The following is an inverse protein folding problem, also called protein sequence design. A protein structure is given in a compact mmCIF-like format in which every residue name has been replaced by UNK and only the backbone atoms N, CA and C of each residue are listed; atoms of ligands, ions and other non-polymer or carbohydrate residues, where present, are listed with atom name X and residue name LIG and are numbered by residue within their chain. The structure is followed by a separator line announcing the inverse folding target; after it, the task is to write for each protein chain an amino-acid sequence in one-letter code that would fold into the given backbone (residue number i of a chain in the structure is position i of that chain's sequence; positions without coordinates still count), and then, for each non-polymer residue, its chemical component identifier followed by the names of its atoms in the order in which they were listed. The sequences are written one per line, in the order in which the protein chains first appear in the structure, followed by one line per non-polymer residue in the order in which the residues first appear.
data_IF_325500080866
#
_entry.id   IF_325500080866
#
_cell.length_a   1.000
_cell.length_b   1.000
_cell.length_c   1.000
_cell.angle_alpha   90.00
_cell.angle_beta   90.00
_cell.angle_gamma   90.00
#
_symmetry.space_group_name_H-M   'P 1'
#
loop_
_entity.id
_entity.type
_entity.pdbx_description
1 polymer ?
#
# COMPACT_ATOMS: atom_id res chain seq x y z
N UNK A 1 -6.99 -11.79 -3.23
CA UNK A 1 -6.30 -11.23 -4.13
C UNK A 1 -6.15 -9.94 -4.22
N UNK A 2 -5.43 -9.09 -4.19
CA UNK A 2 -4.95 -7.79 -4.64
C UNK A 2 -5.11 -7.04 -5.84
N UNK A 3 -5.47 -7.20 -6.77
CA UNK A 3 -5.30 -6.62 -8.45
C UNK A 3 -4.58 -5.63 -8.75
N UNK A 4 -5.02 -4.66 -7.84
CA UNK A 4 -4.48 -2.86 -7.67
C UNK A 4 -4.33 -2.26 -6.31
N UNK A 5 -3.63 -0.91 -6.78
CA UNK A 5 -3.66 -0.47 -5.98
C UNK A 5 -3.40 1.09 -6.13
N UNK A 6 -4.16 2.21 -5.29
CA UNK A 6 -4.13 3.56 -6.04
C UNK A 6 -3.38 4.11 -5.26
N UNK A 7 -2.61 5.11 -5.77
CA UNK A 7 -1.90 5.78 -4.92
C UNK A 7 -1.66 7.50 -5.52
N UNK A 8 -2.10 8.21 -4.30
CA UNK A 8 -3.02 9.61 -4.41
C UNK A 8 -2.08 10.55 -4.01
N UNK A 9 -1.29 11.68 -4.24
CA UNK A 9 -0.96 13.12 -3.80
C UNK A 9 -1.69 13.89 -2.74
N UNK A 10 -1.23 14.20 -1.79
CA UNK A 10 -2.61 15.41 -1.03
C UNK A 10 -2.92 16.10 -2.30
N UNK A 11 -3.99 16.46 -2.24
CA UNK A 11 -4.86 17.16 -3.02
C UNK A 11 -5.51 16.50 -4.86
N UNK A 12 -4.61 15.49 -4.97
CA UNK A 12 -4.87 14.76 -6.28
C UNK A 12 -6.30 13.51 -6.19
N UNK A 13 -6.95 13.72 -7.23
CA UNK A 13 -8.52 13.60 -7.57
C UNK A 13 -8.39 12.22 -8.17
N UNK A 14 -7.12 11.87 -9.02
CA UNK A 14 -7.14 10.84 -10.13
C UNK A 14 -6.54 9.70 -9.54
N UNK A 15 -5.10 9.81 -9.28
CA UNK A 15 -4.08 9.38 -8.72
C UNK A 15 -3.62 8.41 -9.50
N UNK A 16 -2.87 7.77 -9.41
CA UNK A 16 -1.92 6.44 -10.33
C UNK A 16 -2.61 5.74 -9.61
N UNK A 17 -3.01 4.52 -10.57
CA UNK A 17 -2.95 2.54 -10.07
C UNK A 17 -2.58 2.08 -11.26
N UNK A 18 -1.50 1.49 -10.07
CA UNK A 18 -0.70 0.15 -9.93
C UNK A 18 -1.31 -1.25 -10.16
N UNK A 19 -1.19 -1.94 -10.94
CA UNK A 19 -1.24 -2.83 -11.55
C UNK A 19 -0.92 -4.22 -11.43
N UNK A 20 0.60 -3.88 -11.38
CA UNK A 20 1.18 -4.82 -11.34
C UNK A 20 2.77 -4.36 -10.75
N UNK A 21 4.00 -5.35 -10.54
CA UNK A 21 5.12 -4.43 -10.14
C UNK A 21 4.86 -4.74 -8.58
N UNK A 22 3.61 -5.17 -8.18
CA UNK A 22 3.84 -5.10 -6.27
C UNK A 22 3.67 -6.68 -5.76
N UNK A 23 4.55 -6.48 -5.29
CA UNK A 23 4.16 -7.96 -4.05
C UNK A 23 3.70 -8.05 -3.31
N UNK A 24 2.49 -9.23 -3.03
CA UNK A 24 1.88 -9.13 -1.49
C UNK A 24 2.48 -10.69 -1.05
N UNK A 25 2.98 -10.13 -0.18
CA UNK A 25 3.24 -11.03 0.66
C UNK A 25 3.07 -11.74 1.67
N UNK A 26 1.83 -11.19 2.50
CA UNK A 26 0.77 -11.32 2.97
C UNK A 26 -0.15 -10.66 2.53
N UNK A 27 -1.49 -11.65 2.78
CA UNK A 27 -2.87 -10.98 2.38
C UNK A 27 -3.73 -12.16 3.26
N UNK A 28 -3.95 -11.78 4.49
CA UNK A 28 -5.15 -12.29 5.73
C UNK A 28 -5.87 -11.37 6.16
N UNK A 29 -7.25 -11.63 5.68
CA UNK A 29 -8.34 -11.00 5.84
C UNK A 29 -9.02 -11.24 7.30
N UNK A 30 -8.71 -12.72 7.91
CA UNK A 30 -9.23 -13.46 9.12
C UNK A 30 -7.92 -12.66 10.12
N UNK A 31 -6.97 -12.44 9.91
CA UNK A 31 -6.05 -11.73 11.03
C UNK A 31 -5.62 -10.75 10.74
N UNK A 32 -6.39 -9.77 9.91
CA UNK A 32 -5.83 -8.62 9.27
C UNK A 32 -4.31 -8.10 9.43
N UNK A 33 -3.76 -8.69 8.01
CA UNK A 33 -2.50 -8.71 8.27
C UNK A 33 -2.39 -8.62 6.86
N UNK A 34 -1.87 -7.60 6.46
CA UNK A 34 -1.46 -7.13 4.91
C UNK A 34 0.13 -6.66 5.18
N UNK A 35 0.47 -7.46 4.15
CA UNK A 35 2.25 -7.28 4.00
C UNK A 35 2.26 -7.16 1.88
N UNK A 36 2.92 -5.68 1.56
CA UNK A 36 2.89 -5.14 -0.17
C UNK A 36 4.12 -4.68 0.20
N UNK A 37 4.77 -5.10 -0.62
CA UNK A 37 6.23 -4.62 -1.51
C UNK A 37 6.08 -3.99 -2.77
N UNK A 38 6.12 -2.94 -2.99
CA UNK A 38 6.00 -2.04 -4.66
C UNK A 38 7.49 -1.62 -4.64
N UNK A 39 8.72 -1.99 -5.85
CA UNK A 39 9.71 -2.04 -6.20
C UNK A 39 9.94 -0.71 -6.58
N UNK A 40 8.91 0.47 -7.20
CA UNK A 40 9.11 1.56 -8.09
C UNK A 40 9.18 1.12 -9.30
N UNK A 41 8.63 0.35 -10.24
CA UNK A 41 8.68 0.42 -11.58
C UNK A 41 7.85 1.74 -12.63
N UNK A 42 7.03 1.62 -12.00
CA UNK A 42 6.38 2.81 -12.40
C UNK A 42 7.10 4.24 -11.99
N UNK A 43 7.84 4.94 -12.32
CA UNK A 43 8.79 6.16 -11.64
C UNK A 43 7.71 7.67 -11.58
N UNK A 44 6.53 7.32 -11.65
CA UNK A 44 5.56 8.52 -10.78
C UNK A 44 4.98 7.70 -9.71
N UNK A 45 5.48 6.93 -9.37
CA UNK A 45 4.66 5.82 -7.87
C UNK A 45 6.08 5.29 -7.09
N UNK A 46 6.93 6.40 -6.07
CA UNK A 46 8.47 6.05 -5.42
C UNK A 46 7.97 4.67 -5.36
N UNK A 47 9.07 3.44 -4.15
CA UNK A 47 8.83 2.67 -3.99
C UNK A 47 8.68 2.35 -2.65
N UNK A 48 7.76 1.81 -2.57
CA UNK A 48 6.93 1.75 -0.54
C UNK A 48 6.66 0.19 -0.61
N UNK A 49 6.97 -0.04 0.95
CA UNK A 49 6.16 -1.02 1.73
C UNK A 49 5.03 -0.21 2.21
N UNK A 50 3.76 -1.21 2.35
CA UNK A 50 2.93 -1.17 3.23
C UNK A 50 2.46 -2.30 3.85
N UNK A 51 2.60 -2.29 5.28
CA UNK A 51 2.37 -3.29 6.31
C UNK A 51 0.94 -2.92 7.07
N UNK A 52 0.19 -3.48 7.15
CA UNK A 52 -1.15 -3.18 8.16
C UNK A 52 -1.16 -4.42 9.27
N UNK A 53 -1.29 -4.36 10.08
CA UNK A 53 -1.47 -4.77 11.08
C UNK A 53 -2.97 -4.63 12.17
N UNK A 54 -4.18 -5.60 12.30
CA UNK A 54 -5.15 -5.32 13.09
C UNK A 54 -5.50 -4.08 12.22
N UNK A 55 -5.71 -2.97 12.87
CA UNK A 55 -6.59 -1.87 12.13
C UNK A 55 -5.39 -0.06 12.27
N UNK A 56 -3.97 -0.85 11.88
CA UNK A 56 -2.79 -0.11 12.13
C UNK A 56 -2.13 -0.25 10.81
N UNK A 57 -1.83 0.97 9.93
CA UNK A 57 -1.04 0.77 8.47
C UNK A 57 0.01 1.33 9.05
N UNK A 58 1.42 0.49 8.45
CA UNK A 58 2.49 2.17 8.46
C UNK A 58 3.33 1.76 6.79
N UNK A 59 3.03 2.83 6.36
CA UNK A 59 3.58 3.07 4.85
C UNK A 59 5.33 3.67 5.34
N UNK A 60 6.09 2.79 4.46
CA UNK A 60 7.76 2.90 4.49
C UNK A 60 8.10 3.27 2.99
N UNK A 61 8.13 5.09 2.96
CA UNK A 61 8.10 5.37 1.61
C UNK A 61 9.21 6.25 1.46
N UNK A 62 10.30 6.13 0.89
CA UNK A 62 11.99 6.96 0.56
C UNK A 62 12.46 7.00 2.03
N UNK A 63 12.20 5.84 3.00
CA UNK A 63 13.11 5.77 4.27
C UNK A 63 12.31 6.44 5.33
N UNK A 64 10.73 7.04 4.91
CA UNK A 64 10.07 7.96 5.58
C UNK A 64 9.12 6.83 6.33
N UNK A 65 8.44 6.67 7.63
CA UNK A 65 7.70 5.76 8.21
C UNK A 65 6.40 6.96 8.07
N UNK A 66 5.01 6.64 7.73
CA UNK A 66 4.05 7.22 8.23
C UNK A 66 3.27 5.85 8.57
N UNK A 67 2.37 6.43 9.52
CA UNK A 67 1.48 5.62 10.24
C UNK A 67 0.14 6.16 10.44
N UNK A 68 -1.02 5.12 9.83
CA UNK A 68 -2.52 5.69 10.23
C UNK A 68 -3.35 4.65 10.51
N UNK A 69 -4.55 4.59 10.52
CA UNK A 69 -5.69 3.59 11.27
C UNK A 69 -5.62 2.75 9.68
N UNK A 70 -6.30 2.20 9.57
CA UNK A 70 -6.54 1.26 8.91
C UNK A 70 -8.22 0.72 8.25
N UNK A 71 -9.19 0.91 7.69
CA UNK A 71 -10.47 0.13 7.30
C UNK A 71 -9.88 -1.40 6.57
N UNK A 72 -10.93 -2.36 7.15
CA UNK A 72 -10.68 -3.18 5.82
C UNK A 72 -12.30 -3.53 5.17
N UNK A 73 -12.89 -2.52 5.56
CA UNK A 73 -14.20 -2.12 4.48
C UNK A 73 -13.57 -2.26 3.02
N UNK A 74 -14.43 -3.74 2.55
CA UNK A 74 -13.77 -4.05 1.26
C UNK A 74 -15.55 -3.46 0.35
#
# INVERSE_FOLDING_TARGET
MIASLRFNAPGDSEGIWVRSDFQVKTFDTKRRILRLIYTGHDKRVPPFTLVVLANKSTLTLNGKRINYSFSWEM
#
